data_IF_539752613321
#
_entry.id   IF_539752613321
#
_cell.length_a   1.000
_cell.length_b   1.000
_cell.length_c   1.000
_cell.angle_alpha   90.00
_cell.angle_beta   90.00
_cell.angle_gamma   90.00
#
_symmetry.space_group_name_H-M   'P 1'
#
loop_
_entity.id
_entity.type
_entity.pdbx_description
1 polymer ?
#
# COMPACT_ATOMS: atom_id res chain seq x y z
N UNK A 1 21.01 16.71 1.30
CA UNK A 1 20.51 16.18 0.03
C UNK A 1 20.68 16.63 -1.16
N UNK A 2 20.61 15.62 -2.12
CA UNK A 2 20.97 15.71 -3.61
C UNK A 2 19.76 16.09 -4.74
N UNK A 3 19.89 16.72 -5.98
CA UNK A 3 19.30 17.34 -6.61
C UNK A 3 18.12 16.15 -6.15
N UNK A 4 18.70 15.05 -6.85
CA UNK A 4 18.06 13.93 -7.42
C UNK A 4 16.76 13.22 -6.13
N UNK A 5 17.36 13.55 -4.63
CA UNK A 5 16.51 12.72 -3.26
C UNK A 5 15.16 13.84 -3.40
N UNK A 6 15.32 15.62 -3.80
CA UNK A 6 14.16 16.35 -3.78
C UNK A 6 13.40 16.11 -5.24
N UNK A 7 13.56 15.23 -5.78
CA UNK A 7 12.77 14.93 -7.10
C UNK A 7 11.90 13.11 -6.93
N UNK A 8 12.76 12.90 -6.07
CA UNK A 8 12.62 10.88 -6.04
C UNK A 8 11.47 10.86 -5.35
N UNK A 9 11.83 11.61 -3.92
CA UNK A 9 10.50 11.63 -2.60
C UNK A 9 8.78 11.80 -3.02
N UNK A 10 9.01 13.26 -3.79
CA UNK A 10 7.94 13.30 -3.92
C UNK A 10 7.00 12.79 -5.18
N UNK A 11 8.07 12.20 -5.64
CA UNK A 11 7.34 11.29 -7.65
C UNK A 11 7.17 9.86 -6.55
N UNK A 12 8.05 9.52 -5.79
CA UNK A 12 7.49 7.89 -4.96
C UNK A 12 6.08 8.13 -3.93
N UNK A 13 6.42 9.59 -3.42
CA UNK A 13 5.15 10.27 -2.42
C UNK A 13 4.11 10.15 -3.23
N UNK A 14 3.58 10.49 -4.58
CA UNK A 14 2.47 10.80 -5.41
C UNK A 14 1.87 9.71 -5.88
N UNK A 15 2.47 8.19 -5.70
CA UNK A 15 1.93 6.93 -6.00
C UNK A 15 0.42 6.80 -5.00
N UNK A 16 1.50 6.99 -3.46
CA UNK A 16 0.60 6.74 -2.05
C UNK A 16 -0.07 7.52 -1.81
N UNK A 17 -0.29 9.07 -1.53
CA UNK A 17 -1.07 10.09 -2.04
C UNK A 17 -2.38 9.93 -2.55
N UNK A 18 -2.13 9.26 -3.66
CA UNK A 18 -3.25 9.35 -4.41
C UNK A 18 -4.04 8.45 -4.15
N UNK A 19 -3.20 7.05 -4.41
CA UNK A 19 -3.76 5.66 -3.79
C UNK A 19 -4.95 6.04 -2.33
N UNK A 20 -4.36 6.75 -1.32
CA UNK A 20 -4.63 6.79 0.08
C UNK A 20 -6.28 8.07 -0.39
N UNK A 21 -5.77 8.58 -1.06
CA UNK A 21 -7.19 9.57 -1.21
C UNK A 21 -8.30 8.85 -1.92
N UNK A 22 -7.97 8.35 -3.04
CA UNK A 22 -9.02 7.31 -3.66
C UNK A 22 -9.74 6.33 -2.64
N UNK A 23 -8.90 6.16 -1.80
CA UNK A 23 -9.83 5.12 -0.55
C UNK A 23 -10.42 5.65 0.49
N UNK A 24 -9.88 6.84 0.97
CA UNK A 24 -10.65 7.41 2.05
C UNK A 24 -11.93 8.10 1.05
N UNK A 25 -12.00 8.59 0.04
CA UNK A 25 -13.49 8.50 -1.19
C UNK A 25 -14.30 7.20 -1.42
N UNK A 26 -13.76 6.18 -1.86
CA UNK A 26 -14.20 5.50 -2.24
C UNK A 26 -13.51 3.92 -1.83
N UNK A 27 -14.03 3.75 -0.49
CA UNK A 27 -13.15 2.50 0.26
C UNK A 27 -13.82 1.28 -0.29
N UNK A 28 -15.00 0.87 -0.77
CA UNK A 28 -16.10 -0.16 -0.93
C UNK A 28 -15.07 -1.26 -1.76
N UNK A 29 -14.45 -0.97 -2.86
CA UNK A 29 -13.39 -1.87 -3.57
C UNK A 29 -12.17 -2.10 -2.90
N UNK A 30 -11.74 -1.34 -2.07
CA UNK A 30 -10.61 -2.43 -1.61
C UNK A 30 -10.99 -3.02 -0.06
N UNK A 31 -12.27 -2.25 0.34
CA UNK A 31 -13.01 -3.76 1.68
C UNK A 31 -13.47 -4.61 0.55
N UNK A 32 -14.00 -4.73 -0.46
CA UNK A 32 -14.28 -6.54 -0.88
C UNK A 32 -13.27 -6.78 -1.00
N UNK A 33 -12.49 -6.48 -1.39
CA UNK A 33 -10.94 -7.24 -1.55
C UNK A 33 -10.51 -7.39 -0.03
N UNK A 34 -10.62 -7.13 0.80
CA UNK A 34 -9.93 -7.37 2.35
C UNK A 34 -10.68 -7.90 2.96
N UNK A 35 -12.07 -8.15 2.60
CA UNK A 35 -12.85 -9.14 3.04
C UNK A 35 -12.92 -10.47 2.33
N UNK A 36 -13.06 -10.78 1.22
CA UNK A 36 -12.61 -11.75 0.26
C UNK A 36 -11.11 -12.88 0.77
N UNK A 37 -10.06 -11.83 1.89
CA UNK A 37 -9.29 -12.99 2.36
C UNK A 37 -9.47 -13.78 3.35
N UNK A 38 -8.23 -15.06 3.35
CA UNK A 38 -8.77 -15.86 3.76
C UNK A 38 -9.06 -15.65 5.57
N UNK A 39 -9.91 -16.32 6.15
CA UNK A 39 -10.28 -16.10 7.97
C UNK A 39 -8.87 -16.18 8.93
N UNK A 40 -7.47 -16.59 8.22
CA UNK A 40 -6.47 -16.98 9.73
C UNK A 40 -5.81 -15.26 9.02
N UNK A 41 -5.84 -15.07 7.93
CA UNK A 41 -5.43 -13.10 7.90
C UNK A 41 -6.58 -11.98 8.20
N UNK A 42 -7.65 -12.08 8.41
CA UNK A 42 -9.10 -11.57 9.21
C UNK A 42 -9.03 -11.38 10.15
N UNK A 43 -8.68 -12.67 11.18
CA UNK A 43 -9.09 -13.07 12.23
C UNK A 43 -7.88 -12.30 13.03
N UNK A 44 -7.05 -11.83 12.50
CA UNK A 44 -5.69 -11.73 13.38
C UNK A 44 -5.68 -9.59 12.89
N UNK A 45 -6.65 -9.19 12.52
CA UNK A 45 -6.61 -7.73 12.62
C UNK A 45 -7.97 -7.65 13.86
N UNK A 46 -6.97 -6.40 14.76
CA UNK A 46 -7.57 -5.88 15.66
C UNK A 46 -8.71 -5.17 15.80
N UNK A 47 -9.61 -5.19 15.13
CA UNK A 47 -10.63 -4.04 14.43
C UNK A 47 -11.78 -4.92 14.19
N UNK A 48 -12.70 -4.95 14.49
CA UNK A 48 -14.43 -5.78 13.77
C UNK A 48 -14.93 -4.92 12.32
N UNK A 49 -14.51 -3.77 11.98
CA UNK A 49 -14.71 -2.77 11.18
C UNK A 49 -14.13 -3.15 9.97
N UNK A 50 -13.88 -3.70 9.10
CA UNK A 50 -13.07 -3.87 7.76
C UNK A 50 -12.83 -2.49 7.22
N UNK A 51 -13.69 -1.80 6.96
CA UNK A 51 -13.84 -0.11 6.56
C UNK A 51 -12.95 0.98 7.35
N UNK A 52 -12.73 0.56 8.49
CA UNK A 52 -12.03 1.60 9.30
C UNK A 52 -10.97 1.30 8.88
N UNK A 53 -10.24 0.00 9.10
CA UNK A 53 -9.07 -0.55 8.93
C UNK A 53 -8.46 -0.06 7.71
N UNK A 54 -9.40 -0.19 6.35
CA UNK A 54 -8.81 0.06 5.52
C UNK A 54 -8.94 1.55 4.86
N UNK A 55 -9.87 2.66 5.79
CA UNK A 55 -9.56 3.71 5.72
C UNK A 55 -8.39 4.21 6.54
N UNK A 56 -8.15 4.11 7.84
CA UNK A 56 -7.47 3.97 8.68
C UNK A 56 -5.94 3.69 7.67
N UNK A 57 -5.44 2.65 7.41
CA UNK A 57 -4.48 2.37 6.50
C UNK A 57 -4.24 3.25 5.13
N UNK A 58 -5.21 3.81 4.78
CA UNK A 58 -5.16 5.01 3.69
C UNK A 58 -4.81 6.42 3.97
N UNK A 59 -5.36 6.53 5.10
CA UNK A 59 -4.72 7.95 5.69
C UNK A 59 -3.21 7.64 6.38
N UNK A 60 -2.96 7.00 7.12
CA UNK A 60 -1.35 6.77 6.64
C UNK A 60 -0.65 6.37 5.26
N UNK A 61 -1.23 6.08 4.27
CA UNK A 61 -0.04 6.45 3.32
C UNK A 61 -0.63 7.78 2.94
N UNK A 62 -1.67 8.17 2.81
CA UNK A 62 -1.46 10.08 2.76
C UNK A 62 -0.59 10.93 3.82
N UNK A 63 -0.92 11.26 4.53
CA UNK A 63 -0.16 11.60 5.88
C UNK A 63 1.50 11.14 5.18
N UNK A 64 2.20 9.75 6.09
CA UNK A 64 3.60 9.52 5.38
C UNK A 64 4.07 9.89 3.71
N UNK A 65 3.23 9.57 2.70
CA UNK A 65 3.16 10.10 1.31
C UNK A 65 3.38 11.81 1.51
N UNK A 66 2.79 12.56 2.32
CA UNK A 66 3.23 13.98 2.42
C UNK A 66 4.31 14.27 3.32
N UNK A 67 4.57 13.82 4.50
CA UNK A 67 5.54 13.60 4.85
C UNK A 67 7.37 13.10 4.19
N UNK A 68 7.00 12.44 3.32
CA UNK A 68 8.48 11.97 2.44
C UNK A 68 8.61 12.99 1.43
N UNK A 69 6.89 13.49 0.94
CA UNK A 69 7.67 14.06 -0.37
C UNK A 69 7.89 16.19 0.35
N UNK A 70 7.44 15.91 1.61
CA UNK A 70 8.19 17.16 2.25
C UNK A 70 9.89 17.00 2.82
N UNK A 71 10.44 15.38 2.82
CA UNK A 71 11.39 15.61 3.49
C UNK A 71 11.16 15.60 5.16
N UNK A 72 10.11 15.57 5.33
CA UNK A 72 9.96 15.30 6.86
C UNK A 72 9.93 14.52 7.59
N UNK A 73 11.17 13.64 8.43
CA UNK A 73 11.31 12.90 8.94
C UNK A 73 11.04 11.44 7.97
N UNK A 74 12.25 11.42 6.93
CA UNK A 74 11.77 10.73 5.43
C UNK A 74 11.85 9.51 6.14
N UNK A 75 12.75 9.11 7.08
CA UNK A 75 12.82 6.94 7.54
C UNK A 75 11.51 6.83 8.03
N UNK A 76 11.19 7.74 9.30
CA UNK A 76 10.11 7.29 9.25
C UNK A 76 8.93 7.13 8.26
N UNK A 77 8.41 8.24 7.44
CA UNK A 77 7.51 8.10 7.08
C UNK A 77 7.44 7.29 5.52
N UNK A 78 9.21 6.61 4.96
CA UNK A 78 9.37 5.20 4.42
C UNK A 78 8.63 4.13 5.24
N UNK A 79 9.44 3.93 6.82
CA UNK A 79 8.94 2.82 7.35
C UNK A 79 7.09 2.69 7.78
N UNK A 80 6.79 3.62 7.80
CA UNK A 80 4.93 3.89 7.48
C UNK A 80 4.65 3.17 6.38
N UNK A 81 5.27 3.76 5.24
CA UNK A 81 4.63 3.70 3.82
C UNK A 81 5.06 2.16 3.63
N UNK A 82 6.25 1.81 3.69
CA UNK A 82 6.84 -0.05 3.80
C UNK A 82 5.59 -0.88 4.61
N UNK A 83 5.21 -0.67 5.91
CA UNK A 83 4.09 -1.32 6.59
C UNK A 83 2.81 -1.16 6.23
N UNK A 84 2.24 0.01 5.56
CA UNK A 84 1.43 0.17 5.01
C UNK A 84 1.30 -0.81 3.77
N UNK A 85 2.01 -1.15 3.12
CA UNK A 85 1.96 -2.02 1.91
C UNK A 85 2.54 -3.51 2.21
N UNK A 86 2.87 -4.20 3.31
CA UNK A 86 2.80 -5.62 3.30
C UNK A 86 1.56 -6.09 3.50
N UNK A 87 0.65 -5.47 4.42
CA UNK A 87 -0.80 -6.32 4.43
C UNK A 87 -1.33 -5.97 2.86
N UNK A 88 -1.12 -5.28 2.37
CA UNK A 88 -2.27 -4.86 0.71
C UNK A 88 -1.22 -5.93 0.08
N UNK A 89 0.27 -6.23 0.30
CA UNK A 89 0.64 -6.86 -1.20
C UNK A 89 0.97 -8.52 -0.73
N UNK A 90 0.79 -8.72 0.55
CA UNK A 90 0.44 -10.12 0.84
C UNK A 90 -1.20 -10.28 0.87
N UNK A 91 -2.15 -9.74 0.94
CA UNK A 91 -3.51 -10.01 0.65
C UNK A 91 -3.88 -10.11 -0.68
N UNK A 92 -3.33 -8.39 -1.79
CA UNK A 92 -3.52 -8.37 -3.02
C UNK A 92 -3.11 -8.81 -3.82
N UNK A 93 -2.08 -9.50 -3.60
CA UNK A 93 -1.13 -10.48 -4.88
C UNK A 93 -0.23 -11.57 -4.72
N UNK A 94 -0.61 -12.50 -4.07
CA UNK A 94 -0.76 -13.84 -3.71
C UNK A 94 -0.35 -14.81 -5.21
N UNK A 95 0.45 -14.95 -6.25
CA UNK A 95 0.75 -14.64 -6.86
C UNK A 95 0.73 -16.64 -7.19
N UNK A 96 1.46 -16.95 -5.61
CA UNK A 96 1.70 -18.16 -5.64
C UNK A 96 0.30 -18.87 -5.76
N UNK A 97 -0.35 -18.45 -5.43
CA UNK A 97 -2.37 -19.10 -5.70
C UNK A 97 -2.86 -19.14 -6.99
N UNK A 98 -2.13 -18.03 -7.47
CA UNK A 98 -2.79 -18.24 -9.36
C UNK A 98 -2.87 -19.17 -9.87
N UNK A 99 -3.72 -20.18 -10.53
CA UNK A 99 -3.18 -21.10 -11.22
C UNK A 99 -3.39 -20.66 -13.05
N UNK A 100 -4.16 -19.91 -13.54
CA UNK A 100 -3.51 -19.23 -14.46
C UNK A 100 -2.40 -18.90 -14.98
N UNK A 101 -1.83 -19.22 -15.77
CA UNK A 101 -0.15 -18.58 -15.95
C UNK A 101 -0.13 -17.24 -16.29
N UNK A 102 -1.24 -16.54 -17.32
CA UNK A 102 -0.99 -15.30 -17.80
C UNK A 102 -1.29 -14.37 -15.96
N UNK A 103 -2.62 -14.96 -15.71
CA UNK A 103 -3.08 -14.05 -14.26
C UNK A 103 -2.10 -13.93 -13.73
N UNK A 104 -0.95 -15.15 -13.10
CA UNK A 104 0.08 -15.07 -12.60
C UNK A 104 1.48 -13.76 -12.53
N UNK A 105 1.47 -14.00 -13.72
CA UNK A 105 2.39 -13.05 -14.36
C UNK A 105 1.89 -12.16 -14.06
N UNK A 106 0.92 -11.61 -14.58
CA UNK A 106 0.46 -9.78 -14.10
C UNK A 106 0.58 -9.88 -12.69
N UNK A 107 0.20 -10.71 -11.68
CA UNK A 107 0.55 -10.69 -10.28
C UNK A 107 1.71 -10.15 -9.84
N UNK A 108 2.86 -11.13 -10.58
CA UNK A 108 4.12 -10.89 -10.11
C UNK A 108 4.87 -9.40 -10.59
N UNK A 109 4.42 -9.19 -11.74
CA UNK A 109 4.44 -7.53 -11.89
C UNK A 109 4.32 -6.37 -11.23
N UNK A 110 2.85 -6.77 -9.98
CA UNK A 110 2.74 -5.72 -9.52
C UNK A 110 2.94 -6.14 -8.03
N UNK A 111 3.66 -7.10 -7.48
CA UNK A 111 4.08 -7.60 -6.76
C UNK A 111 5.91 -6.81 -6.98
N UNK A 112 6.57 -7.24 -8.09
CA UNK A 112 8.07 -6.36 -8.12
C UNK A 112 8.07 -4.68 -8.15
N UNK A 113 6.86 -4.45 -8.95
CA UNK A 113 6.45 -2.97 -9.02
C UNK A 113 6.72 -2.41 -7.11
N UNK A 114 5.32 -2.51 -6.77
CA UNK A 114 5.68 -2.66 -4.96
C UNK A 114 7.05 -2.67 -4.56
N UNK A 115 7.48 -3.35 -4.96
CA UNK A 115 9.07 -3.96 -4.00
C UNK A 115 9.71 -2.88 -4.52
N UNK A 116 9.57 -2.67 -5.72
CA UNK A 116 10.56 -1.67 -6.30
C UNK A 116 10.24 0.10 -5.96
N UNK A 117 9.17 0.20 -5.73
CA UNK A 117 8.68 1.05 -4.82
C UNK A 117 9.31 1.48 -3.45
N UNK A 118 9.35 0.35 -2.85
CA UNK A 118 9.98 -0.10 -1.40
C UNK A 118 11.13 0.19 -1.07
N UNK A 119 11.86 -0.17 -2.22
CA UNK A 119 13.48 0.07 -2.47
C UNK A 119 14.03 1.80 -2.18
N UNK A 120 13.33 2.53 -3.27
CA UNK A 120 13.46 3.68 -3.56
C UNK A 120 14.02 3.92 -4.89
#
# INVERSE_FOLDING_TARGET
>A
MSLTSRIARPLLAAVFVNSGIDTLRNPGPRVARAESLPPQVTESLPVDDTEQLVKGNAGVQVVAGLLLALGRFPRLAAAALAGSLVPTTLAGHSFWEEDDPAARAQQQTQFLKNVGILGG
#
